data_IF_722218618544
#
_entry.id   IF_722218618544
#
_cell.length_a   1.000
_cell.length_b   1.000
_cell.length_c   1.000
_cell.angle_alpha   90.00
_cell.angle_beta   90.00
_cell.angle_gamma   90.00
#
_symmetry.space_group_name_H-M   'P 1'
#
loop_
_entity.id
_entity.type
_entity.pdbx_description
1 polymer ?
#
# COMPACT_ATOMS: atom_id res chain seq x y z
N UNK A 1 -5.67 -23.96 -45.05
CA UNK A 1 -5.81 -24.02 -43.59
C UNK A 1 -6.52 -24.78 -42.53
N UNK A 2 -8.10 -24.34 -42.78
CA UNK A 2 -8.72 -24.97 -42.01
C UNK A 2 -9.25 -26.27 -42.38
N UNK A 3 -8.75 -26.94 -43.27
CA UNK A 3 -8.92 -28.23 -43.39
C UNK A 3 -8.30 -29.72 -42.34
N UNK A 4 -7.66 -29.02 -42.07
CA UNK A 4 -6.41 -30.14 -40.93
C UNK A 4 -7.28 -30.54 -39.96
N UNK A 5 -7.72 -31.19 -39.75
CA UNK A 5 -8.39 -31.79 -38.17
C UNK A 5 -7.28 -31.28 -37.29
N UNK A 6 -5.60 -31.48 -37.16
CA UNK A 6 -4.95 -31.49 -35.87
C UNK A 6 -5.41 -29.63 -35.89
N UNK A 7 -4.98 -28.71 -36.72
CA UNK A 7 -4.91 -27.48 -36.75
C UNK A 7 -6.26 -26.92 -36.28
N UNK A 8 -7.38 -27.03 -36.61
CA UNK A 8 -8.77 -27.23 -36.00
C UNK A 8 -9.03 -27.96 -34.38
N UNK A 9 -8.13 -28.39 -33.90
CA UNK A 9 -8.22 -29.20 -32.94
C UNK A 9 -7.36 -28.49 -31.93
N UNK A 10 -6.03 -27.95 -32.36
CA UNK A 10 -5.10 -27.07 -31.83
C UNK A 10 -5.95 -25.86 -31.30
N UNK A 11 -6.65 -25.25 -32.47
CA UNK A 11 -7.14 -23.59 -32.13
C UNK A 11 -7.62 -23.69 -30.86
N UNK A 12 -9.13 -25.06 -30.86
CA UNK A 12 -9.58 -25.09 -29.81
C UNK A 12 -9.05 -25.70 -28.12
N UNK A 13 -8.33 -26.22 -28.77
CA UNK A 13 -7.93 -27.23 -27.47
C UNK A 13 -6.87 -26.12 -26.61
N UNK A 14 -6.35 -25.41 -27.19
CA UNK A 14 -4.73 -24.77 -26.56
C UNK A 14 -5.35 -23.86 -25.83
N UNK A 15 -6.24 -22.85 -25.92
CA UNK A 15 -6.96 -21.72 -25.37
C UNK A 15 -7.67 -22.29 -24.17
N UNK A 16 -7.84 -23.01 -24.19
CA UNK A 16 -9.03 -23.87 -23.33
C UNK A 16 -7.60 -23.75 -22.22
N UNK A 17 -6.41 -25.25 -22.66
CA UNK A 17 -5.70 -25.40 -21.30
C UNK A 17 -5.11 -24.09 -21.25
N UNK A 18 -4.62 -23.09 -22.07
CA UNK A 18 -4.34 -21.51 -21.30
C UNK A 18 -5.17 -21.17 -20.63
N UNK A 19 -6.28 -21.30 -20.12
CA UNK A 19 -7.37 -20.39 -19.23
C UNK A 19 -6.94 -22.00 -18.31
N UNK A 20 -6.98 -22.82 -18.52
CA UNK A 20 -6.97 -23.83 -17.36
C UNK A 20 -5.83 -23.74 -16.41
N UNK A 21 -4.35 -23.76 -17.36
CA UNK A 21 -3.07 -23.63 -16.60
C UNK A 21 -3.20 -22.21 -16.24
N UNK A 22 -3.60 -21.38 -16.36
CA UNK A 22 -3.50 -19.85 -15.91
C UNK A 22 -4.07 -20.33 -14.34
N UNK A 23 -5.70 -20.37 -14.43
CA UNK A 23 -5.59 -20.81 -12.75
C UNK A 23 -5.99 -22.01 -12.43
N UNK A 24 -4.80 -22.51 -12.44
CA UNK A 24 -4.63 -24.03 -12.00
C UNK A 24 -2.92 -23.52 -11.42
N UNK A 25 -2.42 -22.66 -12.06
CA UNK A 25 -1.10 -22.47 -11.55
C UNK A 25 -1.63 -21.28 -10.16
N UNK A 26 -2.29 -20.20 -10.60
CA UNK A 26 -2.41 -19.24 -9.54
C UNK A 26 -3.19 -20.23 -8.00
N UNK A 27 -3.68 -21.25 -8.30
CA UNK A 27 -4.44 -21.90 -7.56
C UNK A 27 -3.46 -22.64 -6.79
N UNK A 28 -2.51 -23.38 -7.31
CA UNK A 28 -1.50 -23.88 -6.87
C UNK A 28 -0.08 -22.87 -6.47
N UNK A 29 0.14 -21.90 -6.71
CA UNK A 29 1.30 -21.21 -6.40
C UNK A 29 0.39 -19.97 -4.96
N UNK A 30 -0.87 -19.62 -5.43
CA UNK A 30 -1.31 -18.65 -4.37
C UNK A 30 -0.55 -19.18 -2.59
N UNK A 31 -0.95 -17.75 -2.35
CA UNK A 31 -0.69 -18.28 -0.73
C UNK A 31 -2.33 -18.01 0.00
N UNK A 32 -2.41 -19.34 0.79
CA UNK A 32 -3.80 -19.04 1.30
C UNK A 32 -3.81 -17.77 2.48
N UNK A 33 -5.07 -17.16 2.19
CA UNK A 33 -5.36 -15.81 3.14
C UNK A 33 -4.86 -16.82 4.70
N UNK A 34 -4.04 -16.35 5.58
CA UNK A 34 -3.98 -16.88 6.95
C UNK A 34 -4.33 -15.63 7.92
N UNK A 35 -5.40 -15.66 8.95
CA UNK A 35 -5.54 -14.48 10.29
C UNK A 35 -4.20 -14.24 10.27
N UNK A 36 -4.41 -13.36 10.93
CA UNK A 36 -3.07 -12.30 11.77
C UNK A 36 -2.77 -13.61 12.78
N UNK A 37 -1.56 -13.60 13.26
CA UNK A 37 -1.21 -14.11 14.26
C UNK A 37 -0.62 -13.23 15.53
N UNK A 38 -1.08 -13.42 16.99
CA UNK A 38 -0.57 -12.57 17.72
C UNK A 38 1.03 -12.69 18.20
N UNK A 39 1.81 -11.43 18.07
CA UNK A 39 3.64 -11.40 18.13
C UNK A 39 4.02 -11.61 16.77
N UNK A 40 3.41 -12.19 15.32
CA UNK A 40 4.14 -12.10 14.19
C UNK A 40 4.12 -10.91 13.98
N UNK A 41 4.49 -10.60 12.21
CA UNK A 41 4.64 -9.63 11.50
C UNK A 41 4.18 -9.83 10.18
N UNK A 42 3.50 -8.88 9.71
CA UNK A 42 2.83 -8.52 8.04
C UNK A 42 3.19 -7.79 7.70
N UNK A 43 3.59 -8.11 5.51
CA UNK A 43 4.18 -6.70 5.52
C UNK A 43 2.58 -6.43 4.51
N UNK A 44 3.06 -5.24 4.95
CA UNK A 44 1.17 -4.56 4.08
C UNK A 44 2.14 -4.13 2.53
N UNK A 45 0.71 -4.55 1.37
CA UNK A 45 0.34 -4.09 0.24
C UNK A 45 0.45 -2.49 -0.12
N UNK A 46 1.16 -1.52 -0.44
CA UNK A 46 0.68 -0.27 -1.21
C UNK A 46 0.51 -0.87 -2.41
N UNK A 47 -1.16 0.28 -2.60
CA UNK A 47 -2.36 0.28 -3.50
C UNK A 47 -2.04 1.25 -4.98
N UNK A 48 -1.96 0.98 -5.97
CA UNK A 48 -2.07 2.12 -7.28
C UNK A 48 -1.88 2.78 -6.78
N UNK A 49 -3.13 3.77 -5.77
CA UNK A 49 -2.64 5.31 -5.66
C UNK A 49 -1.77 5.51 -4.89
N UNK A 50 -1.22 4.95 -4.43
CA UNK A 50 0.60 5.27 -3.98
C UNK A 50 2.01 5.80 -4.62
N UNK A 51 1.63 5.11 -6.11
CA UNK A 51 2.16 5.67 -7.31
C UNK A 51 1.87 7.00 -7.99
N UNK A 52 0.94 7.69 -7.85
CA UNK A 52 0.41 8.74 -8.23
C UNK A 52 0.14 9.91 -7.34
N UNK A 53 -0.17 11.07 -8.09
CA UNK A 53 0.07 12.65 -7.06
C UNK A 53 -1.43 12.71 -6.53
N UNK A 54 -1.97 11.69 -6.00
CA UNK A 54 -3.40 11.33 -5.58
C UNK A 54 -3.86 12.21 -4.52
N UNK A 55 -2.87 12.81 -3.19
CA UNK A 55 -2.70 12.72 -1.90
C UNK A 55 -2.93 11.57 -0.94
N UNK A 56 -3.11 10.46 -1.39
CA UNK A 56 -4.07 9.47 -0.86
C UNK A 56 -3.00 8.23 -1.05
N UNK A 57 -2.85 6.99 0.00
CA UNK A 57 -2.13 6.17 -0.58
C UNK A 57 -2.58 5.15 0.82
N UNK A 58 -3.08 3.65 -0.16
CA UNK A 58 -3.55 2.73 0.67
C UNK A 58 -2.73 1.59 1.33
N UNK A 59 -2.75 0.82 1.86
CA UNK A 59 -2.03 0.06 2.02
C UNK A 59 -3.13 -0.91 2.50
N UNK A 60 -2.78 -2.46 1.97
CA UNK A 60 -3.13 -3.58 2.76
C UNK A 60 -2.72 -5.09 3.15
N UNK A 61 -3.28 -6.13 3.41
CA UNK A 61 -2.63 -7.08 3.74
C UNK A 61 -4.69 -7.58 4.16
N UNK A 62 -4.60 -8.74 3.64
CA UNK A 62 -6.57 -8.97 3.36
C UNK A 62 -7.61 -8.11 4.19
N UNK A 63 -7.99 -8.30 5.28
CA UNK A 63 -9.15 -7.29 5.71
C UNK A 63 -8.42 -5.92 6.36
N UNK A 64 -6.88 -6.31 6.60
CA UNK A 64 -6.21 -5.29 7.34
C UNK A 64 -6.35 -4.05 6.44
N UNK A 65 -6.81 -3.19 6.71
CA UNK A 65 -6.38 -1.73 5.82
C UNK A 65 -6.29 -0.38 6.52
N UNK A 66 -5.72 0.23 6.09
CA UNK A 66 -5.23 1.62 6.51
C UNK A 66 -4.86 2.91 5.31
N UNK A 67 -5.63 3.80 5.36
CA UNK A 67 -5.52 4.73 4.67
C UNK A 67 -4.47 5.85 4.67
N UNK A 68 -3.03 6.29 4.21
CA UNK A 68 -2.72 7.51 4.81
C UNK A 68 -3.15 9.02 4.08
N UNK A 69 -3.13 10.12 4.09
CA UNK A 69 -3.55 11.34 3.83
C UNK A 69 -2.78 11.76 4.08
N UNK A 70 -2.12 12.87 2.44
CA UNK A 70 -1.00 13.86 2.75
C UNK A 70 -2.03 15.32 3.26
N UNK A 71 -1.95 15.95 4.01
CA UNK A 71 -2.52 16.79 4.73
C UNK A 71 -1.84 18.07 3.99
N UNK A 72 -0.93 18.36 3.95
CA UNK A 72 -0.03 19.47 3.40
C UNK A 72 1.79 18.83 3.25
N UNK A 73 2.40 19.92 2.33
CA UNK A 73 3.64 19.11 2.03
C UNK A 73 4.15 20.61 2.09
N UNK A 74 4.97 21.07 2.40
CA UNK A 74 6.22 22.15 2.38
C UNK A 74 7.29 22.32 2.23
N UNK A 75 8.24 22.79 2.01
CA UNK A 75 9.91 22.95 1.79
C UNK A 75 10.30 22.32 3.17
N UNK A 76 10.12 21.96 3.87
CA UNK A 76 10.63 21.44 5.63
C UNK A 76 9.56 20.52 5.97
N UNK A 77 8.41 20.73 6.01
CA UNK A 77 7.69 19.74 6.35
C UNK A 77 6.71 19.18 5.96
N UNK A 78 6.12 18.14 6.45
CA UNK A 78 5.22 16.55 5.40
C UNK A 78 4.59 16.52 6.54
N UNK A 79 3.09 16.81 6.63
CA UNK A 79 1.78 16.35 7.63
C UNK A 79 0.80 15.13 7.28
N UNK A 80 1.30 13.96 7.47
CA UNK A 80 0.64 13.38 7.19
C UNK A 80 -0.48 12.63 8.52
N UNK A 81 -2.01 12.54 8.17
CA UNK A 81 -2.96 11.92 8.33
C UNK A 81 -2.84 10.19 8.27
N UNK A 82 -2.84 9.26 9.09
CA UNK A 82 -3.61 8.27 8.51
C UNK A 82 -5.17 7.29 9.41
N UNK A 83 -5.69 6.99 8.60
CA UNK A 83 -6.99 6.40 8.98
C UNK A 83 -7.34 4.34 8.76
N UNK A 84 -7.43 4.15 10.04
CA UNK A 84 -8.13 2.68 9.97
C UNK A 84 -9.32 2.34 10.07
N UNK A 85 -9.52 1.28 9.64
CA UNK A 85 -11.02 0.95 10.10
C UNK A 85 -10.80 -0.27 11.28
N UNK A 86 -9.74 -0.53 12.08
CA UNK A 86 -9.27 -0.94 13.73
C UNK A 86 -9.02 -0.35 14.18
N UNK A 87 -9.12 -0.25 15.26
CA UNK A 87 -8.45 0.54 16.63
C UNK A 87 -7.01 -0.01 16.32
N UNK A 88 -5.83 1.02 16.72
CA UNK A 88 -4.47 0.38 16.47
C UNK A 88 -3.70 1.39 17.91
N UNK A 89 -2.88 0.29 17.90
CA UNK A 89 -2.11 0.13 19.13
C UNK A 89 -0.80 1.68 19.01
N UNK A 90 -0.17 1.57 18.66
CA UNK A 90 1.23 2.44 17.43
C UNK A 90 1.19 2.32 16.60
N UNK A 91 1.84 3.64 15.91
CA UNK A 91 1.93 3.56 14.62
C UNK A 91 3.66 4.27 14.84
N UNK A 92 5.11 4.01 13.50
CA UNK A 92 5.87 4.26 13.53
C UNK A 92 5.96 4.37 11.80
N UNK A 93 6.18 6.01 11.43
CA UNK A 93 6.97 6.19 10.28
C UNK A 93 8.01 6.95 9.65
N UNK A 94 8.94 6.36 8.97
CA UNK A 94 9.79 7.14 8.70
C UNK A 94 10.20 7.49 6.98
N UNK A 95 10.86 8.77 6.71
CA UNK A 95 10.95 8.99 5.35
C UNK A 95 12.51 8.77 4.92
N UNK A 96 12.73 7.58 4.39
CA UNK A 96 14.06 6.89 4.01
C UNK A 96 14.61 7.28 2.51
N UNK A 97 15.91 7.62 1.89
CA UNK A 97 16.83 7.30 0.71
C UNK A 97 17.18 5.99 0.39
N UNK A 98 17.88 5.82 1.34
CA UNK A 98 18.84 4.63 1.25
C UNK A 98 19.57 4.38 2.70
N UNK A 99 19.04 3.34 3.31
CA UNK A 99 19.67 3.11 4.47
C UNK A 99 18.96 3.46 5.52
N UNK A 100 19.13 3.91 7.09
CA UNK A 100 18.10 3.56 8.32
C UNK A 100 17.93 5.04 8.44
N UNK A 101 16.72 5.10 8.73
CA UNK A 101 15.97 6.08 9.13
C UNK A 101 15.20 6.03 10.08
N UNK A 102 15.55 6.94 11.47
CA UNK A 102 14.73 6.77 12.43
C UNK A 102 13.04 7.24 12.83
N UNK A 103 12.44 5.77 13.36
CA UNK A 103 11.28 5.96 13.00
C UNK A 103 10.53 7.17 13.75
N UNK A 104 9.89 7.69 13.88
CA UNK A 104 8.40 9.03 14.13
C UNK A 104 7.59 8.23 14.70
N UNK A 105 7.22 8.22 16.17
CA UNK A 105 5.70 7.55 16.55
C UNK A 105 4.80 8.90 16.05
N UNK A 106 3.59 8.12 15.30
CA UNK A 106 2.16 8.80 15.16
C UNK A 106 1.79 9.14 16.43
N UNK A 107 0.86 10.28 16.34
CA UNK A 107 -0.08 10.72 17.59
C UNK A 107 -1.84 10.22 17.14
N UNK A 108 -2.16 9.87 18.15
CA UNK A 108 -4.04 9.38 17.84
C UNK A 108 -4.47 10.74 18.11
N UNK A 109 -5.59 11.07 17.38
CA UNK A 109 -6.08 12.13 16.86
C UNK A 109 -7.48 11.91 17.61
N UNK A 110 -8.26 10.88 17.69
CA UNK A 110 -9.32 10.24 18.48
C UNK A 110 -9.27 9.22 19.54
N UNK A 111 -10.13 9.54 20.41
CA UNK A 111 -10.57 8.36 21.53
C UNK A 111 -10.14 6.86 20.90
N UNK A 112 -11.18 6.54 20.09
CA UNK A 112 -11.18 5.30 19.46
C UNK A 112 -9.79 4.40 18.28
N UNK A 113 -8.96 5.07 18.33
CA UNK A 113 -7.29 4.77 17.70
C UNK A 113 -7.37 4.62 16.29
N UNK A 114 -7.96 5.21 15.53
CA UNK A 114 -8.34 4.93 14.89
C UNK A 114 -7.76 6.04 13.53
N UNK A 115 -7.63 7.42 14.03
CA UNK A 115 -7.24 8.19 13.36
C UNK A 115 -5.97 9.06 13.91
N UNK A 116 -5.33 8.82 13.03
CA UNK A 116 -3.66 9.38 13.46
C UNK A 116 -3.19 10.58 12.83
N UNK A 117 -2.12 11.19 13.32
CA UNK A 117 -1.27 12.32 12.51
C UNK A 117 -0.08 12.48 12.98
N UNK A 118 0.76 12.81 12.05
CA UNK A 118 2.15 13.15 12.57
C UNK A 118 2.85 14.90 11.36
N UNK A 119 3.57 15.57 12.08
CA UNK A 119 4.39 16.02 11.03
C UNK A 119 6.01 15.64 11.18
N UNK A 120 6.38 15.39 9.93
CA UNK A 120 7.86 14.65 9.77
C UNK A 120 8.37 16.05 8.49
N UNK A 121 10.37 16.45 9.29
CA UNK A 121 10.61 16.88 8.98
C UNK A 121 11.08 16.56 7.38
N UNK A 122 10.96 17.22 6.21
CA UNK A 122 11.36 16.45 4.71
C UNK A 122 12.33 17.38 4.31
N UNK A 123 12.77 17.08 3.69
CA UNK A 123 14.33 17.30 2.43
C UNK A 123 14.05 16.56 1.32
N UNK A 124 13.99 17.23 0.40
CA UNK A 124 13.61 16.51 -0.87
C UNK A 124 13.19 15.44 -0.82
N UNK A 125 11.54 15.44 -1.22
CA UNK A 125 10.53 14.11 -0.85
C UNK A 125 10.65 13.15 -1.89
N UNK A 126 11.45 13.70 -3.47
CA UNK A 126 11.27 13.09 -4.72
C UNK A 126 11.88 11.62 -4.79
N UNK A 127 12.86 11.96 -3.47
CA UNK A 127 14.01 10.87 -3.06
C UNK A 127 14.00 10.23 -2.21
N UNK A 128 12.44 10.02 -1.34
CA UNK A 128 12.64 9.52 -0.18
C UNK A 128 11.23 8.32 -0.19
N UNK A 129 11.21 7.01 0.41
CA UNK A 129 9.86 6.34 0.59
C UNK A 129 9.18 6.71 2.00
N UNK A 130 8.09 6.41 1.91
CA UNK A 130 7.68 6.02 3.26
C UNK A 130 7.36 4.53 3.38
N UNK A 131 8.36 4.55 5.12
CA UNK A 131 8.47 3.39 5.65
C UNK A 131 7.47 3.65 6.58
N UNK A 132 6.59 2.46 7.52
CA UNK A 132 5.78 2.56 8.21
C UNK A 132 5.59 0.92 8.88
N UNK A 133 5.38 1.32 10.35
CA UNK A 133 4.96 -0.24 11.04
C UNK A 133 3.53 0.58 12.15
N UNK A 134 2.94 -0.64 11.69
CA UNK A 134 1.87 -0.54 12.31
C UNK A 134 1.86 -1.72 13.68
N UNK A 135 0.88 -1.18 14.69
CA UNK A 135 0.81 -2.36 15.64
C UNK A 135 -0.75 -2.33 16.23
N UNK A 136 -0.90 -3.91 15.78
CA UNK A 136 -2.63 -3.74 16.04
C UNK A 136 -2.93 -5.58 16.40
N UNK A 137 -3.79 -5.46 17.48
CA UNK A 137 -4.18 -6.50 18.56
C UNK A 137 -2.47 -7.35 18.59
N UNK A 138 -1.33 -6.83 19.54
CA UNK A 138 0.30 -7.68 19.49
C UNK A 138 0.33 -7.78 18.00
N UNK A 139 0.20 -7.72 17.41
CA UNK A 139 0.12 -8.16 15.73
C UNK A 139 1.11 -6.72 14.89
N UNK A 140 2.35 -6.73 14.41
CA UNK A 140 2.93 -6.33 13.80
C UNK A 140 2.95 -6.21 12.21
N UNK A 141 2.34 -4.85 11.47
CA UNK A 141 2.20 -4.79 10.13
C UNK A 141 3.18 -3.87 9.58
N UNK A 142 3.89 -3.95 8.33
CA UNK A 142 4.93 -3.09 8.28
C UNK A 142 5.31 -2.77 6.62
N UNK A 143 5.19 -1.87 6.41
CA UNK A 143 4.92 -1.42 4.54
C UNK A 143 5.92 -0.33 4.19
N UNK A 144 6.19 -0.20 2.51
CA UNK A 144 7.13 0.55 2.26
C UNK A 144 6.38 1.32 1.18
N UNK A 145 6.42 2.45 0.68
CA UNK A 145 6.06 2.91 -0.50
C UNK A 145 6.61 4.51 -0.91
N UNK A 146 6.51 4.31 -2.21
CA UNK A 146 7.52 5.46 -2.89
C UNK A 146 6.19 7.19 -2.36
N UNK A 147 7.41 8.42 -2.07
CA UNK A 147 6.32 9.06 -1.76
C UNK A 147 5.11 10.29 -2.69
N UNK A 148 5.35 9.54 -3.98
CA UNK A 148 4.63 10.68 -4.85
C UNK A 148 3.31 10.78 -5.00
N UNK A 149 2.58 10.24 -3.81
CA UNK A 149 1.31 10.44 -3.31
C UNK A 149 0.87 12.01 -2.52
N UNK A 150 2.24 12.27 -2.14
CA UNK A 150 2.14 13.35 -0.65
C UNK A 150 1.67 14.84 -1.69
N UNK A 151 2.22 14.64 -3.11
CA UNK A 151 1.93 15.84 -3.86
C UNK A 151 0.76 15.57 -4.44
N UNK A 152 -0.41 16.66 -3.83
CA UNK A 152 -1.28 16.47 -4.95
C UNK A 152 -1.64 17.74 -5.74
N UNK A 153 -1.86 17.28 -7.36
CA UNK A 153 -2.07 17.68 -8.19
C UNK A 153 -3.35 17.99 -8.71
N UNK A 154 -4.12 18.62 -9.09
CA UNK A 154 -5.80 18.10 -9.42
C UNK A 154 -5.42 18.82 -10.81
N UNK A 155 -5.93 18.14 -11.57
CA UNK A 155 -6.11 18.20 -13.49
C UNK A 155 -7.02 19.52 -13.46
N UNK A 156 -7.57 20.46 -12.22
CA UNK A 156 -8.24 21.79 -12.34
C UNK A 156 -7.23 22.44 -11.46
N UNK A 157 -6.63 23.05 -12.49
CA UNK A 157 -6.27 24.90 -12.43
C UNK A 157 -6.97 25.35 -12.29
N UNK A 158 -7.71 25.83 -11.00
CA UNK A 158 -8.21 27.33 -11.09
C UNK A 158 -7.76 27.86 -11.58
N UNK A 159 -7.96 28.65 -12.91
CA UNK A 159 -7.41 29.78 -13.58
C UNK A 159 -7.91 30.81 -12.32
N UNK A 160 -6.93 31.53 -11.76
CA UNK A 160 -7.05 32.86 -10.98
C UNK A 160 -6.75 34.09 -12.13
#
# INVERSE_FOLDING_TARGET
>A
MFKNKHFIVALLVAPILAVITYFGIDMAVSEKPHAAKQGESYKLISKSNCRYTSGLCDFENGEFKVQFRSEKLTEDTLDLTLKSKFPLQGIKVALAENGDSQPVEMTPTNPDMRNWAISLPVSNIETKNLRVAIQAEDTLYYGETETTFVVYETLFTEDK
#
